data_IF_893677973248
#
_entry.id   IF_893677973248
#
_cell.length_a   1.000
_cell.length_b   1.000
_cell.length_c   1.000
_cell.angle_alpha   90.00
_cell.angle_beta   90.00
_cell.angle_gamma   90.00
#
_symmetry.space_group_name_H-M   'P 1'
#
loop_
_entity.id
_entity.type
_entity.pdbx_description
1 polymer ?
#
# COMPACT_ATOMS: atom_id res chain seq x y z
N UNK A 1 -11.82 -35.97 -29.26
CA UNK A 1 -11.16 -34.34 -30.56
C UNK A 1 -10.52 -33.30 -29.43
N UNK A 2 -9.76 -33.12 -29.64
CA UNK A 2 -8.68 -32.47 -28.54
C UNK A 2 -8.42 -31.12 -29.14
N UNK A 3 -9.46 -30.31 -28.19
CA UNK A 3 -9.27 -28.60 -28.73
C UNK A 3 -8.05 -28.10 -28.30
N UNK A 4 -7.71 -27.73 -28.99
CA UNK A 4 -5.92 -26.66 -28.88
C UNK A 4 -5.99 -25.93 -28.42
N UNK A 5 -5.87 -25.71 -27.34
CA UNK A 5 -5.62 -24.28 -26.29
C UNK A 5 -4.78 -23.05 -26.77
N UNK A 6 -5.69 -21.92 -27.11
CA UNK A 6 -5.01 -21.05 -28.13
C UNK A 6 -4.58 -19.89 -26.70
N UNK A 7 -3.12 -20.01 -26.85
CA UNK A 7 -2.34 -19.38 -25.89
C UNK A 7 -2.13 -17.82 -26.67
N UNK A 8 -2.77 -17.30 -27.47
CA UNK A 8 -2.25 -16.09 -28.39
C UNK A 8 -3.13 -14.79 -27.62
N UNK A 9 -4.03 -15.44 -26.50
CA UNK A 9 -4.22 -13.55 -26.00
C UNK A 9 -3.32 -13.48 -24.57
N UNK A 10 -2.37 -13.97 -24.25
CA UNK A 10 -1.91 -13.29 -23.26
C UNK A 10 -0.70 -13.30 -23.22
N UNK A 11 0.14 -12.70 -24.42
CA UNK A 11 0.96 -12.12 -24.83
C UNK A 11 0.85 -10.85 -25.30
N UNK A 12 -0.20 -9.98 -25.42
CA UNK A 12 -0.21 -8.58 -25.49
C UNK A 12 -0.54 -8.09 -24.34
N UNK A 13 -0.62 -8.55 -22.89
CA UNK A 13 -0.61 -8.29 -21.88
C UNK A 13 0.61 -8.40 -21.17
N UNK A 14 1.38 -9.17 -21.73
CA UNK A 14 3.23 -9.35 -20.66
C UNK A 14 3.71 -8.01 -21.50
N UNK A 15 3.43 -8.18 -22.97
CA UNK A 15 4.46 -6.53 -23.69
C UNK A 15 3.63 -5.54 -22.94
N UNK A 16 2.37 -5.40 -23.01
CA UNK A 16 2.45 -3.93 -22.01
C UNK A 16 3.19 -3.45 -20.87
N UNK A 17 2.69 -4.76 -19.74
CA UNK A 17 3.43 -4.70 -18.60
C UNK A 17 5.21 -4.57 -18.58
N UNK A 18 5.55 -4.91 -19.64
CA UNK A 18 6.99 -4.52 -20.44
C UNK A 18 7.67 -3.95 -20.65
N UNK A 19 6.64 -2.91 -21.26
CA UNK A 19 7.07 -1.83 -22.24
C UNK A 19 7.12 -0.04 -21.47
N UNK A 20 5.73 -0.52 -20.10
CA UNK A 20 5.93 0.46 -18.91
C UNK A 20 7.49 0.20 -17.76
N UNK A 21 8.02 -0.87 -18.19
CA UNK A 21 8.74 -0.81 -16.95
C UNK A 21 10.68 -0.84 -17.18
N UNK A 22 10.30 -0.25 -18.87
CA UNK A 22 11.41 0.00 -19.45
C UNK A 22 11.91 1.71 -19.90
N UNK A 23 10.69 2.48 -19.65
CA UNK A 23 10.49 3.48 -19.93
C UNK A 23 10.48 4.53 -18.39
N UNK A 24 11.10 4.50 -17.28
CA UNK A 24 11.28 5.31 -16.28
C UNK A 24 13.27 5.75 -16.44
N UNK A 25 12.44 7.37 -16.40
CA UNK A 25 14.23 7.90 -15.98
C UNK A 25 14.17 7.44 -14.84
N UNK A 26 15.70 7.59 -14.47
CA UNK A 26 16.38 7.34 -12.85
C UNK A 26 16.36 8.98 -12.48
N UNK A 27 15.36 8.58 -11.27
CA UNK A 27 14.93 9.82 -10.34
C UNK A 27 15.12 9.40 -8.92
N UNK A 28 15.73 10.28 -8.11
CA UNK A 28 16.00 9.65 -6.71
C UNK A 28 15.22 10.39 -5.89
N UNK A 29 14.78 9.58 -4.70
CA UNK A 29 13.83 9.81 -3.72
C UNK A 29 13.12 9.08 -2.85
N UNK A 30 12.39 8.77 -1.51
CA UNK A 30 11.71 7.95 -1.04
C UNK A 30 10.70 8.50 -0.31
N UNK A 31 9.33 8.01 -0.67
CA UNK A 31 8.22 8.14 0.46
C UNK A 31 7.93 6.62 0.28
N UNK A 32 8.75 5.73 0.84
CA UNK A 32 8.58 4.21 1.19
C UNK A 32 7.99 3.79 2.35
N UNK A 33 8.03 4.91 3.10
CA UNK A 33 7.20 4.59 4.78
C UNK A 33 5.72 4.65 4.23
N UNK A 34 5.21 3.46 4.00
CA UNK A 34 3.64 3.18 3.86
C UNK A 34 2.69 4.33 4.85
N UNK A 35 2.88 5.36 5.07
CA UNK A 35 2.30 6.43 5.60
C UNK A 35 0.72 6.06 5.21
N UNK A 36 -0.02 5.35 5.24
CA UNK A 36 -1.61 5.69 4.97
C UNK A 36 -1.77 5.04 3.32
N UNK A 37 -0.60 4.08 2.93
CA UNK A 37 -0.63 3.10 2.06
C UNK A 37 -1.12 1.89 2.38
N UNK A 38 -2.24 1.34 2.65
CA UNK A 38 -2.38 -0.09 2.90
C UNK A 38 -1.81 -0.99 1.46
N UNK A 39 -0.54 -1.15 1.78
CA UNK A 39 0.31 -1.84 0.50
C UNK A 39 -0.60 -3.16 0.29
N UNK A 40 -1.77 -3.53 0.93
CA UNK A 40 -2.04 -5.03 0.95
C UNK A 40 -3.47 -4.75 0.90
N UNK A 41 -4.16 -3.37 1.44
CA UNK A 41 -5.61 -3.80 1.13
C UNK A 41 -5.94 -3.27 -0.35
N UNK A 42 -5.22 -2.70 -1.34
CA UNK A 42 -5.20 -2.65 -2.92
C UNK A 42 -5.46 -3.97 -3.38
N UNK A 43 -4.60 -5.22 -3.12
CA UNK A 43 -5.13 -6.14 -3.80
C UNK A 43 -6.24 -7.06 -2.86
N UNK A 44 -7.18 -7.29 -3.56
CA UNK A 44 -8.61 -7.61 -2.71
C UNK A 44 -8.30 -9.73 -3.83
N UNK A 45 -7.83 -10.24 -2.77
CA UNK A 45 -7.75 -11.98 -3.53
C UNK A 45 -8.74 -12.50 -3.34
N UNK A 46 -10.19 -12.09 -2.24
CA UNK A 46 -11.26 -12.78 -2.13
C UNK A 46 -12.18 -11.93 -3.59
N UNK A 47 -12.86 -13.18 -4.21
CA UNK A 47 -13.87 -12.69 -4.86
C UNK A 47 -14.86 -12.07 -4.06
N UNK A 48 -15.40 -10.74 -4.36
CA UNK A 48 -16.61 -10.17 -3.44
C UNK A 48 -17.82 -10.82 -4.48
N UNK A 49 -18.24 -11.75 -3.49
CA UNK A 49 -19.71 -12.61 -3.86
C UNK A 49 -20.64 -12.09 -3.40
N UNK A 50 -20.55 -11.52 -2.23
CA UNK A 50 -21.44 -10.92 -1.28
C UNK A 50 -21.60 -9.57 -1.00
N UNK A 51 -22.44 -9.22 -0.61
CA UNK A 51 -23.11 -7.78 -0.40
C UNK A 51 -22.23 -6.96 0.99
N UNK A 52 -21.58 -7.35 1.82
CA UNK A 52 -20.72 -6.77 2.43
C UNK A 52 -19.95 -7.68 2.87
N UNK A 53 -18.33 -6.99 3.13
CA UNK A 53 -17.14 -7.90 3.66
C UNK A 53 -16.70 -7.05 4.34
N UNK A 54 -16.70 -7.56 5.24
CA UNK A 54 -15.41 -7.17 6.65
C UNK A 54 -14.42 -7.47 6.68
N UNK A 55 -13.41 -6.97 6.85
CA UNK A 55 -12.05 -7.16 6.95
C UNK A 55 -11.17 -6.52 8.19
N UNK A 56 -10.46 -7.93 9.34
CA UNK A 56 -9.35 -7.12 9.94
C UNK A 56 -8.20 -7.17 9.67
N UNK A 57 -6.71 -6.70 9.91
CA UNK A 57 -5.55 -7.06 8.99
C UNK A 57 -4.90 -6.34 9.87
N UNK A 58 -3.65 -7.23 10.20
CA UNK A 58 -2.25 -6.44 10.49
C UNK A 58 -1.32 -6.80 10.09
N UNK A 59 -0.48 -5.45 9.49
CA UNK A 59 0.64 -5.12 8.71
C UNK A 59 1.98 -4.87 9.62
N UNK A 60 3.44 -5.48 9.40
CA UNK A 60 4.58 -4.94 9.87
C UNK A 60 5.50 -4.56 8.84
N UNK A 61 5.93 -3.30 8.88
CA UNK A 61 6.57 -2.98 8.11
C UNK A 61 7.70 -2.06 8.64
N UNK A 62 9.17 -2.27 8.14
CA UNK A 62 10.51 -1.98 8.88
C UNK A 62 11.45 -1.21 7.24
N UNK A 63 11.41 0.07 7.81
CA UNK A 63 12.37 0.81 7.00
C UNK A 63 13.72 1.17 7.89
N UNK A 64 14.83 1.47 7.24
CA UNK A 64 16.09 1.69 7.93
C UNK A 64 16.37 3.05 6.33
N UNK A 65 16.69 4.31 6.59
CA UNK A 65 16.53 5.31 6.07
C UNK A 65 17.49 5.96 6.71
N UNK A 66 18.51 7.15 5.66
CA UNK A 66 19.58 8.49 6.23
C UNK A 66 18.75 9.04 6.57
N UNK A 67 19.19 9.76 7.56
CA UNK A 67 18.48 11.13 8.02
C UNK A 67 18.88 11.99 7.14
N UNK A 68 18.24 13.44 7.00
CA UNK A 68 17.90 14.52 6.21
C UNK A 68 18.70 15.53 6.63
N UNK A 69 20.36 15.81 6.19
CA UNK A 69 20.55 16.84 6.21
C UNK A 69 22.26 16.57 7.20
N UNK A 70 22.02 15.10 7.82
CA UNK A 70 22.87 14.51 9.01
C UNK A 70 23.47 13.01 8.53
N UNK A 71 24.84 13.24 7.20
CA UNK A 71 25.80 12.28 7.26
C UNK A 71 25.75 11.36 8.54
N UNK A 72 25.59 9.98 7.73
CA UNK A 72 25.92 8.94 8.97
C UNK A 72 25.07 8.75 9.95
N UNK A 73 24.06 9.35 10.09
CA UNK A 73 22.74 9.55 10.79
C UNK A 73 21.57 8.11 10.35
N UNK A 74 21.11 7.47 10.94
CA UNK A 74 20.12 7.02 10.18
C UNK A 74 18.69 6.51 10.92
N UNK A 75 17.75 6.87 10.10
CA UNK A 75 15.97 6.92 10.87
C UNK A 75 16.15 5.02 10.73
N UNK A 76 15.71 4.38 11.93
CA UNK A 76 14.96 3.47 11.73
C UNK A 76 13.14 3.43 12.32
N UNK A 77 12.49 3.02 11.37
CA UNK A 77 11.24 3.07 11.49
C UNK A 77 10.67 1.85 11.35
N UNK A 78 9.90 1.34 12.17
CA UNK A 78 9.39 0.08 12.71
C UNK A 78 8.12 0.23 12.89
N UNK A 79 6.99 -0.14 12.21
CA UNK A 79 5.06 0.25 11.86
C UNK A 79 4.44 -1.04 12.15
N UNK A 80 2.95 -1.20 12.65
CA UNK A 80 2.60 -2.18 13.25
C UNK A 80 1.08 -0.74 12.53
N UNK A 81 0.69 -1.48 11.56
CA UNK A 81 -0.75 -1.38 10.95
C UNK A 81 -1.87 -2.15 11.27
N UNK A 82 -3.11 -1.95 11.75
CA UNK A 82 -4.27 -2.24 12.33
C UNK A 82 -5.19 -1.86 11.36
N UNK A 83 -5.89 -2.48 10.41
CA UNK A 83 -6.51 -1.83 9.48
C UNK A 83 -8.09 -3.08 9.58
N UNK A 84 -9.48 -1.82 9.51
CA UNK A 84 -10.65 -2.00 9.47
C UNK A 84 -11.02 -1.95 8.06
N UNK A 85 -11.10 -3.15 7.48
CA UNK A 85 -11.76 -2.76 6.06
C UNK A 85 -13.45 -2.78 6.13
N UNK A 86 -14.09 -2.27 5.29
CA UNK A 86 -15.07 -2.68 4.52
C UNK A 86 -15.19 -2.53 3.25
N UNK A 87 -16.14 -3.15 3.06
CA UNK A 87 -16.64 -3.13 1.14
C UNK A 87 -17.75 -3.43 1.18
N UNK A 88 -18.66 -2.91 0.99
CA UNK A 88 -20.05 -2.60 0.78
C UNK A 88 -20.51 -2.38 -1.28
N UNK A 89 -21.60 -3.42 -1.51
CA UNK A 89 -21.33 -3.61 -2.72
C UNK A 89 -23.06 -3.39 -3.27
N UNK A 90 -23.84 -2.21 -2.88
CA UNK A 90 -24.67 -2.08 -3.50
C UNK A 90 -25.85 -2.68 -4.67
N UNK A 91 -24.70 -2.66 -5.68
CA UNK A 91 -25.12 -3.62 -6.56
C UNK A 91 -24.25 -4.34 -7.55
N UNK A 92 -24.52 -4.68 -8.48
CA UNK A 92 -23.49 -6.33 -9.09
C UNK A 92 -21.68 -5.14 -9.86
N UNK A 93 -22.25 -3.94 -10.03
CA UNK A 93 -20.85 -3.24 -10.45
C UNK A 93 -20.38 -2.42 -9.74
N UNK A 94 -21.28 -2.01 -8.77
CA UNK A 94 -20.24 -0.95 -7.69
C UNK A 94 -19.99 -1.17 -6.27
N UNK A 95 -19.00 -1.02 -6.04
CA UNK A 95 -18.06 -1.06 -4.43
C UNK A 95 -17.72 -0.19 -3.81
N UNK A 96 -18.65 0.42 -2.90
CA UNK A 96 -17.84 1.32 -1.78
C UNK A 96 -17.08 0.48 -0.42
N UNK A 97 -16.13 1.21 -0.49
CA UNK A 97 -14.82 1.08 0.31
C UNK A 97 -14.22 2.22 1.30
N UNK A 98 -13.96 1.55 2.76
CA UNK A 98 -13.85 2.29 3.75
C UNK A 98 -12.48 1.49 4.37
N UNK A 99 -11.78 2.29 4.36
CA UNK A 99 -10.66 2.19 5.46
C UNK A 99 -9.85 2.64 6.57
N UNK A 100 -9.98 2.08 7.88
CA UNK A 100 -10.01 3.04 8.58
C UNK A 100 -8.53 2.63 9.39
N UNK A 101 -7.24 2.76 9.20
CA UNK A 101 -5.92 1.94 10.32
C UNK A 101 -6.10 2.69 11.49
N UNK A 102 -5.29 1.91 12.16
CA UNK A 102 -4.64 2.17 13.78
C UNK A 102 -2.97 1.81 13.69
N UNK A 103 -2.62 2.72 13.97
CA UNK A 103 -1.28 2.62 13.75
C UNK A 103 0.01 2.99 14.55
N UNK A 104 0.87 1.94 14.89
CA UNK A 104 1.80 1.87 16.23
C UNK A 104 3.15 2.00 15.78
N UNK A 105 3.96 3.44 15.55
CA UNK A 105 4.42 3.43 15.12
C UNK A 105 5.91 4.04 15.96
N UNK A 106 7.50 3.06 15.86
CA UNK A 106 8.56 3.84 16.45
C UNK A 106 9.59 3.95 15.27
N UNK A 107 10.26 5.27 15.86
CA UNK A 107 11.51 6.14 14.90
C UNK A 107 12.54 6.05 15.64
N UNK A 108 13.35 5.07 15.55
CA UNK A 108 14.60 5.72 16.70
C UNK A 108 15.94 6.22 15.56
N UNK A 109 16.44 7.19 15.39
CA UNK A 109 17.34 7.82 15.07
C UNK A 109 18.89 7.84 15.55
N UNK A 110 19.75 7.05 14.90
CA UNK A 110 21.03 6.59 15.17
C UNK A 110 22.04 7.14 14.55
N UNK A 111 23.13 7.57 15.31
CA UNK A 111 24.13 8.19 15.10
C UNK A 111 25.19 7.71 15.43
N UNK A 112 26.57 7.19 15.23
CA UNK A 112 27.90 7.07 15.71
C UNK A 112 27.57 5.52 16.29
N UNK A 113 26.43 4.56 16.13
CA UNK A 113 25.84 3.92 16.99
C UNK A 113 25.46 4.03 18.39
N UNK A 114 24.59 5.07 18.10
CA UNK A 114 23.99 5.31 19.66
C UNK A 114 22.54 6.08 19.49
N UNK A 115 21.69 5.59 19.99
CA UNK A 115 20.40 6.07 19.53
C UNK A 115 20.39 7.85 20.26
N UNK A 116 19.96 8.86 19.49
CA UNK A 116 20.23 10.04 19.31
C UNK A 116 18.34 10.50 20.06
N UNK A 117 17.60 9.74 18.99
CA UNK A 117 16.32 10.22 19.47
C UNK A 117 15.27 8.76 19.19
N UNK A 118 14.56 8.92 20.16
CA UNK A 118 13.31 7.91 19.75
C UNK A 118 11.94 8.37 19.89
N UNK A 119 11.06 7.98 19.11
CA UNK A 119 9.49 8.24 18.94
C UNK A 119 8.91 7.10 19.15
N UNK A 120 7.98 7.31 19.83
CA UNK A 120 6.92 6.02 19.61
C UNK A 120 5.72 6.77 20.21
N UNK A 121 4.14 6.52 18.63
CA UNK A 121 3.10 7.06 18.79
C UNK A 121 2.16 5.59 18.39
N UNK A 122 1.05 5.97 18.67
CA UNK A 122 -0.11 4.72 18.60
C UNK A 122 -1.17 5.86 18.56
N UNK A 123 -2.07 5.40 17.74
CA UNK A 123 -3.58 6.24 17.47
C UNK A 123 -4.11 5.35 16.16
N UNK A 124 -5.01 6.76 15.66
CA UNK A 124 -5.46 6.97 14.49
C UNK A 124 -4.78 7.24 13.20
N UNK A 125 -4.68 6.50 12.59
CA UNK A 125 -3.52 6.84 10.74
C UNK A 125 -5.09 7.72 10.28
N UNK A 126 -4.52 7.94 9.00
CA UNK A 126 -5.13 8.85 7.72
C UNK A 126 -6.26 7.29 7.09
N UNK A 127 -7.83 7.94 7.89
CA UNK A 127 -8.95 7.08 6.89
C UNK A 127 -8.92 7.18 5.65
N UNK A 128 -9.62 5.85 4.97
CA UNK A 128 -9.53 6.20 3.38
C UNK A 128 -10.81 5.88 3.03
N UNK A 129 -12.03 6.82 1.68
CA UNK A 129 -13.27 6.15 1.56
C UNK A 129 -12.85 6.24 -0.15
N UNK A 130 -13.48 5.04 -0.76
CA UNK A 130 -13.68 5.21 -2.30
C UNK A 130 -14.65 4.28 -2.73
N UNK A 131 -14.66 4.03 -4.13
CA UNK A 131 -15.59 3.63 -4.93
C UNK A 131 -14.67 2.65 -5.67
N UNK A 132 -15.30 1.43 -6.44
CA UNK A 132 -14.51 0.70 -7.35
C UNK A 132 -15.83 0.36 -8.86
N UNK A 133 -15.93 1.03 -9.71
CA UNK A 133 -16.84 0.63 -10.82
C UNK A 133 -16.57 -0.44 -11.72
N UNK A 134 -17.20 -1.61 -11.84
CA UNK A 134 -17.37 -2.44 -13.11
C UNK A 134 -17.69 -1.84 -14.40
N UNK A 135 -16.75 -1.38 -15.14
CA UNK A 135 -17.31 -0.82 -15.96
C UNK A 135 -17.24 -1.71 -17.29
N UNK A 136 -16.32 -3.01 -17.29
CA UNK A 136 -16.42 -4.25 -17.90
C UNK A 136 -17.10 -5.40 -17.19
N UNK A 137 -17.76 -6.29 -17.16
CA UNK A 137 -17.80 -7.46 -16.50
C UNK A 137 -18.20 -8.63 -17.85
N UNK A 138 -17.66 -9.61 -18.09
CA UNK A 138 -18.14 -11.23 -19.16
C UNK A 138 -17.97 -12.14 -17.56
N UNK A 139 -19.30 -12.77 -18.06
CA UNK A 139 -19.53 -14.16 -17.56
C UNK A 139 -19.89 -15.01 -18.75
N UNK A 140 -19.12 -16.00 -18.16
CA UNK A 140 -19.21 -17.34 -19.58
C UNK A 140 -19.50 -18.65 -18.29
N UNK A 141 -20.50 -18.99 -18.82
CA UNK A 141 -21.20 -19.71 -17.65
C UNK A 141 -20.92 -21.16 -17.94
N UNK A 142 -20.61 -21.40 -19.64
CA UNK A 142 -20.39 -22.40 -19.75
C UNK A 142 -18.66 -23.14 -19.32
N UNK A 143 -17.78 -22.15 -19.50
CA UNK A 143 -16.69 -22.71 -18.38
C UNK A 143 -16.40 -22.11 -17.29
N UNK A 144 -17.30 -21.24 -16.65
CA UNK A 144 -16.89 -21.04 -15.04
C UNK A 144 -15.90 -19.93 -15.59
N UNK A 145 -16.41 -18.92 -16.04
CA UNK A 145 -15.39 -18.03 -16.28
C UNK A 145 -15.70 -16.30 -16.05
N UNK A 146 -15.22 -15.65 -14.99
CA UNK A 146 -15.30 -14.03 -14.74
C UNK A 146 -14.14 -13.50 -15.50
N UNK A 147 -14.42 -12.76 -15.77
CA UNK A 147 -13.61 -11.52 -16.32
C UNK A 147 -14.38 -9.85 -16.40
N UNK A 148 -13.45 -8.89 -15.24
CA UNK A 148 -14.01 -7.60 -14.68
C UNK A 148 -13.51 -6.88 -15.42
N UNK A 149 -13.06 -5.48 -15.64
CA UNK A 149 -12.82 -4.57 -15.63
C UNK A 149 -12.88 -3.43 -14.68
N UNK A 150 -12.86 -2.67 -13.84
CA UNK A 150 -12.86 -1.76 -13.03
C UNK A 150 -12.30 -0.35 -13.07
N UNK A 151 -12.97 0.75 -12.72
CA UNK A 151 -12.41 1.99 -12.37
C UNK A 151 -12.53 1.94 -10.77
N UNK A 152 -11.53 2.40 -10.27
CA UNK A 152 -11.22 2.71 -8.63
C UNK A 152 -11.19 4.19 -8.55
N UNK A 153 -11.63 4.67 -7.50
CA UNK A 153 -11.18 6.12 -6.69
C UNK A 153 -11.58 6.47 -5.70
N UNK A 154 -10.76 7.39 -5.30
CA UNK A 154 -11.41 7.55 -3.60
C UNK A 154 -10.32 9.08 -2.89
N UNK A 155 -10.53 8.83 -1.54
CA UNK A 155 -9.94 9.97 -0.79
C UNK A 155 -9.17 9.47 0.17
N UNK A 156 -7.63 9.65 0.90
CA UNK A 156 -7.67 9.45 1.87
C UNK A 156 -7.77 11.10 2.61
N UNK A 157 -8.34 10.71 4.15
CA UNK A 157 -8.44 11.80 4.68
C UNK A 157 -7.35 12.07 5.95
N UNK A 158 -7.07 13.13 6.29
CA UNK A 158 -6.12 13.59 7.12
C UNK A 158 -6.83 13.37 8.32
N UNK A 159 -6.74 12.33 8.96
CA UNK A 159 -7.66 11.59 10.59
C UNK A 159 -6.44 11.63 11.52
N UNK A 160 -5.14 11.00 10.98
CA UNK A 160 -4.04 10.84 11.83
C UNK A 160 -3.60 12.12 12.19
N UNK A 161 -2.82 11.80 13.99
CA UNK A 161 -2.01 13.02 13.88
C UNK A 161 -1.35 13.28 13.15
N UNK A 162 -0.73 14.40 13.45
CA UNK A 162 0.74 14.84 12.77
C UNK A 162 1.59 15.90 13.38
N UNK A 163 0.96 16.47 14.75
CA UNK A 163 1.59 17.45 15.60
C UNK A 163 2.05 16.75 16.50
N UNK A 164 2.37 15.69 16.43
CA UNK A 164 3.23 14.91 17.82
C UNK A 164 4.37 15.33 18.01
N UNK A 165 4.84 15.06 19.17
CA UNK A 165 6.61 15.31 19.69
C UNK A 165 7.31 14.56 20.21
N UNK A 166 8.86 14.49 20.46
CA UNK A 166 9.48 13.82 21.29
C UNK A 166 10.49 14.51 22.01
N UNK A 167 11.07 13.99 22.87
CA UNK A 167 11.93 14.94 23.70
C UNK A 167 13.46 14.35 23.04
N UNK A 168 14.42 14.96 22.65
CA UNK A 168 15.71 14.86 22.28
C UNK A 168 16.92 14.38 23.44
N UNK A 169 17.63 14.26 23.39
CA UNK A 169 19.07 14.01 24.03
C UNK A 169 19.23 15.44 25.60
N UNK A 170 18.77 16.11 24.95
CA UNK A 170 18.87 16.78 26.19
C UNK A 170 17.81 17.44 26.71
N UNK A 171 16.60 16.85 26.43
CA UNK A 171 15.37 16.89 27.33
C UNK A 171 14.60 17.85 26.46
N UNK A 172 14.64 18.69 25.56
CA UNK A 172 14.21 19.60 24.39
C UNK A 172 12.71 18.58 23.88
N UNK A 173 11.37 19.09 23.75
CA UNK A 173 10.44 19.51 22.89
C UNK A 173 10.72 19.20 21.50
N UNK A 174 11.06 18.47 20.69
CA UNK A 174 11.51 18.27 18.99
C UNK A 174 10.40 17.92 18.35
N UNK A 175 10.01 18.16 17.43
CA UNK A 175 9.25 17.44 16.38
C UNK A 175 9.19 15.89 16.09
N UNK A 176 8.61 15.19 15.75
CA UNK A 176 8.69 13.81 15.50
C UNK A 176 8.78 13.95 14.20
N UNK A 177 9.52 13.52 13.58
CA UNK A 177 10.04 13.37 12.17
C UNK A 177 8.32 13.17 11.13
N UNK A 178 8.28 13.64 9.98
CA UNK A 178 6.77 13.76 9.40
C UNK A 178 6.16 11.88 8.59
N UNK A 179 7.36 10.86 8.95
CA UNK A 179 6.82 9.51 8.62
C UNK A 179 7.26 9.19 9.88
N UNK A 180 6.97 9.10 11.11
CA UNK A 180 7.15 8.86 12.25
C UNK A 180 5.45 9.32 12.62
N UNK A 181 4.98 10.47 12.47
CA UNK A 181 3.51 10.76 12.66
C UNK A 181 2.58 9.80 12.08
N UNK A 182 1.30 10.07 12.92
CA UNK A 182 0.22 8.97 12.62
C UNK A 182 -0.44 9.35 10.97
N UNK A 183 -0.63 10.53 10.94
CA UNK A 183 -1.54 11.38 9.35
C UNK A 183 0.01 11.60 8.79
N UNK A 184 -0.47 11.78 7.62
CA UNK A 184 0.25 13.04 6.72
C UNK A 184 -0.05 14.28 6.71
N UNK A 185 -1.06 14.47 7.81
CA UNK A 185 -1.64 16.04 7.54
C UNK A 185 -2.14 16.50 6.36
N UNK A 186 -2.15 15.76 5.44
CA UNK A 186 -3.00 16.29 3.94
C UNK A 186 -4.02 15.40 3.46
N UNK A 187 -5.02 15.86 2.87
CA UNK A 187 -5.30 15.16 1.53
C UNK A 187 -5.00 14.25 0.98
N UNK A 188 -5.42 12.96 0.40
CA UNK A 188 -4.77 12.12 -0.50
C UNK A 188 -6.16 11.47 -1.96
N UNK A 189 -6.15 12.07 -2.49
CA UNK A 189 -6.96 11.48 -3.72
C UNK A 189 -6.29 10.81 -4.29
N UNK A 190 -6.42 9.56 -5.00
CA UNK A 190 -6.55 8.45 -5.75
C UNK A 190 -7.57 8.09 -6.78
N UNK A 191 -7.01 7.09 -7.69
CA UNK A 191 -7.45 7.00 -9.03
C UNK A 191 -6.76 5.71 -9.14
N UNK A 192 -7.65 4.15 -9.98
CA UNK A 192 -6.83 3.30 -10.24
C UNK A 192 -7.45 2.38 -11.16
N UNK A 193 -7.22 1.67 -11.78
CA UNK A 193 -7.63 0.30 -12.79
C UNK A 193 -7.45 -0.89 -12.02
N UNK A 194 -8.38 -1.83 -11.65
CA UNK A 194 -8.84 -3.34 -12.00
C UNK A 194 -8.80 -4.31 -12.37
N UNK A 195 -8.15 -5.12 -12.97
CA UNK A 195 -8.71 -6.00 -13.55
C UNK A 195 -8.68 -7.52 -12.94
N UNK A 196 -9.80 -8.22 -12.71
CA UNK A 196 -9.82 -9.52 -12.53
C UNK A 196 -10.20 -10.59 -13.40
N UNK A 197 -9.82 -11.96 -13.40
CA UNK A 197 -9.84 -12.98 -14.23
C UNK A 197 -10.28 -14.30 -13.19
N UNK A 198 -11.18 -15.20 -12.89
CA UNK A 198 -11.29 -16.34 -12.64
C UNK A 198 -12.21 -17.34 -13.19
N UNK A 199 -11.10 -18.56 -13.16
CA UNK A 199 -12.07 -19.76 -13.60
C UNK A 199 -11.70 -20.87 -12.58
N UNK A 200 -12.36 -21.77 -12.85
CA UNK A 200 -12.16 -22.92 -12.04
C UNK A 200 -11.65 -22.48 -10.86
N UNK A 201 -10.42 -23.06 -10.43
CA UNK A 201 -9.64 -23.08 -9.28
C UNK A 201 -8.59 -21.85 -9.16
N UNK A 202 -8.45 -21.17 -10.61
CA UNK A 202 -8.11 -20.33 -10.47
C UNK A 202 -8.36 -18.72 -10.66
N UNK A 203 -7.71 -17.24 -9.55
CA UNK A 203 -8.14 -16.36 -9.56
C UNK A 203 -6.83 -15.92 -10.05
N UNK A 204 -6.83 -14.49 -10.70
CA UNK A 204 -6.00 -13.58 -11.08
C UNK A 204 -5.96 -12.51 -11.10
N UNK A 205 -5.46 -11.25 -10.27
CA UNK A 205 -6.02 -9.91 -10.68
C UNK A 205 -5.08 -9.47 -10.66
N UNK A 206 -4.92 -8.04 -11.58
CA UNK A 206 -4.04 -6.69 -11.58
C UNK A 206 -4.31 -5.47 -10.69
N UNK A 207 -3.53 -4.71 -10.56
CA UNK A 207 -4.09 -3.46 -10.12
C UNK A 207 -3.12 -2.61 -10.16
N UNK A 208 -3.84 -1.06 -10.91
CA UNK A 208 -2.68 -0.09 -10.63
C UNK A 208 -3.03 0.99 -10.43
N UNK A 209 -2.62 1.62 -9.49
CA UNK A 209 -3.05 3.30 -8.92
C UNK A 209 -2.37 4.44 -8.83
N UNK A 210 -2.91 5.52 -8.92
CA UNK A 210 -1.82 6.60 -8.79
C UNK A 210 -2.74 7.48 -7.77
N UNK A 211 -1.90 7.78 -6.10
CA UNK A 211 -1.87 8.22 -5.29
C UNK A 211 -1.39 9.75 -5.39
N UNK A 212 -2.30 11.29 -5.61
CA UNK A 212 -1.76 12.25 -4.88
C UNK A 212 -1.76 12.47 -3.82
N UNK A 213 -0.84 13.51 -3.30
CA UNK A 213 -0.62 13.86 -1.96
C UNK A 213 -0.78 15.56 -1.76
N UNK A 214 -1.78 15.89 -1.02
CA UNK A 214 -1.55 17.77 -0.84
C UNK A 214 -0.63 18.15 0.16
N UNK A 215 -0.12 19.04 -0.07
CA UNK A 215 0.59 19.19 1.73
C UNK A 215 0.24 19.60 2.66
N UNK A 216 0.49 18.80 3.84
CA UNK A 216 0.00 19.55 5.35
C UNK A 216 1.05 20.33 5.93
N UNK A 217 0.68 20.60 7.27
CA UNK A 217 0.48 21.92 7.95
C UNK A 217 0.91 21.01 9.40
N UNK A 218 2.23 21.13 9.78
CA UNK A 218 2.54 20.37 11.49
C UNK A 218 2.58 21.67 11.96
N UNK A 219 2.77 20.75 13.25
CA UNK A 219 2.60 22.16 14.72
C UNK A 219 3.27 23.06 14.70
N UNK A 220 4.95 23.30 14.87
CA UNK A 220 5.67 24.16 14.29
C UNK A 220 5.13 25.30 12.82
N UNK A 221 4.01 25.02 12.30
CA UNK A 221 3.83 26.05 10.78
C UNK A 221 4.82 25.27 9.77
N UNK A 222 5.55 24.03 10.13
CA UNK A 222 6.17 23.90 8.79
C UNK A 222 5.27 22.93 7.94
N UNK A 223 5.99 23.45 6.47
CA UNK A 223 4.97 22.39 5.79
C UNK A 223 5.67 20.99 5.17
N UNK A 224 5.10 20.23 4.60
CA UNK A 224 5.52 19.02 4.25
C UNK A 224 4.17 18.39 3.20
N UNK A 225 4.72 17.90 2.11
CA UNK A 225 4.48 16.69 1.07
C UNK A 225 4.76 15.75 0.91
N UNK A 226 4.16 14.33 1.32
CA UNK A 226 4.62 13.19 0.60
C UNK A 226 4.63 13.45 -0.43
N UNK A 227 5.76 12.46 -1.17
CA UNK A 227 5.60 12.29 -2.96
C UNK A 227 4.61 11.91 -3.22
N UNK A 228 3.90 12.45 -4.37
CA UNK A 228 2.96 11.38 -5.31
C UNK A 228 3.37 9.62 -5.28
N UNK A 229 2.35 8.69 -5.39
CA UNK A 229 2.86 7.37 -5.35
C UNK A 229 1.78 6.95 -6.44
N UNK A 230 2.50 5.75 -7.24
CA UNK A 230 1.86 4.75 -8.16
C UNK A 230 2.26 3.46 -7.55
N UNK A 231 1.32 3.12 -7.44
CA UNK A 231 1.02 1.56 -6.80
C UNK A 231 0.43 0.45 -8.44
N UNK A 232 1.33 -0.94 -8.17
CA UNK A 232 0.84 -1.69 -9.03
C UNK A 232 1.10 -3.04 -8.42
N UNK A 233 0.37 -3.67 -8.49
CA UNK A 233 0.11 -5.55 -8.12
C UNK A 233 -0.41 -6.12 -9.30
N UNK A 234 0.48 -7.77 -9.56
CA UNK A 234 -0.54 -8.80 -10.37
C UNK A 234 -0.61 -9.78 -9.44
N UNK A 235 -0.95 -10.66 -9.55
CA UNK A 235 -1.37 -11.93 -8.45
C UNK A 235 -1.96 -12.82 -9.10
N UNK A 236 -1.81 -13.99 -9.14
CA UNK A 236 -2.60 -15.56 -9.56
C UNK A 236 -2.68 -15.99 -8.02
N UNK A 237 -3.55 -16.74 -8.07
CA UNK A 237 -4.15 -17.64 -7.06
C UNK A 237 -4.91 -18.85 -7.30
N UNK A 238 -4.74 -19.93 -6.51
CA UNK A 238 -4.86 -21.68 -7.40
C UNK A 238 -5.60 -21.81 -5.77
N UNK A 239 -6.95 -22.28 -5.67
CA UNK A 239 -7.67 -22.97 -4.52
C UNK A 239 -7.29 -24.35 -5.33
N UNK A 240 -7.11 -25.06 -4.68
CA UNK A 240 -6.99 -26.71 -5.13
C UNK A 240 -8.15 -27.09 -4.53
N UNK A 241 -9.27 -26.97 -3.09
CA UNK A 241 -10.16 -26.95 -2.58
C UNK A 241 -10.50 -25.97 -2.22
N UNK A 242 -12.10 -25.76 -1.28
CA UNK A 242 -12.85 -25.02 -1.52
C UNK A 242 -12.17 -24.17 0.22
N UNK A 243 -11.40 -24.70 1.05
CA UNK A 243 -10.46 -24.23 2.02
C UNK A 243 -9.59 -23.62 2.25
N UNK A 244 -8.88 -24.04 0.75
CA UNK A 244 -7.57 -23.16 1.12
C UNK A 244 -7.45 -22.36 -0.72
N UNK A 245 -6.71 -21.78 -0.09
CA UNK A 245 -5.73 -20.74 -1.35
C UNK A 245 -4.40 -20.09 -1.32
N UNK A 246 -3.39 -20.65 -2.14
CA UNK A 246 -2.26 -20.43 -2.32
C UNK A 246 -2.34 -19.08 -3.11
N UNK A 247 -1.59 -17.70 -2.85
CA UNK A 247 -1.46 -16.69 -3.92
C UNK A 247 -0.03 -16.17 -4.06
N UNK A 248 0.10 -16.14 -4.85
CA UNK A 248 1.89 -15.57 -4.99
C UNK A 248 1.56 -13.97 -6.43
N UNK A 249 2.46 -13.15 -6.31
CA UNK A 249 2.36 -11.91 -7.04
C UNK A 249 3.92 -11.01 -7.01
N UNK A 250 3.53 -10.01 -7.92
CA UNK A 250 4.21 -9.14 -7.85
C UNK A 250 3.95 -7.95 -7.46
N UNK A 251 4.69 -7.46 -6.55
CA UNK A 251 3.99 -6.09 -5.52
C UNK A 251 4.78 -4.99 -6.10
N UNK A 252 4.39 -3.82 -6.64
CA UNK A 252 5.20 -2.81 -6.88
C UNK A 252 4.92 -1.23 -6.25
N UNK A 253 5.96 -0.42 -6.10
CA UNK A 253 5.36 0.95 -5.79
C UNK A 253 6.50 2.15 -6.33
N UNK A 254 6.18 2.89 -6.83
CA UNK A 254 7.26 4.45 -7.27
C UNK A 254 5.93 5.27 -6.36
N UNK A 255 7.40 5.80 -5.91
CA UNK A 255 7.10 7.42 -5.33
C UNK A 255 7.74 8.65 -5.61
N UNK A 256 7.27 9.64 -5.93
CA UNK A 256 8.08 10.77 -5.78
C UNK A 256 9.10 10.92 -4.67
N UNK A 257 9.36 11.91 -4.99
CA UNK A 257 10.66 13.43 -3.98
C UNK A 257 9.32 13.55 -3.18
N UNK A 258 9.40 13.51 -1.46
CA UNK A 258 8.79 14.34 -0.73
C UNK A 258 9.06 15.92 -0.91
N UNK A 259 8.69 16.81 -0.16
CA UNK A 259 8.61 18.37 -0.53
C UNK A 259 8.16 18.58 1.18
N UNK A 260 9.79 19.49 1.65
CA UNK A 260 9.19 20.00 3.23
C UNK A 260 9.96 21.92 2.93
N UNK A 261 9.31 22.54 3.72
CA UNK A 261 9.61 23.94 4.14
C UNK A 261 9.78 24.49 5.77
N UNK A 262 10.35 24.84 5.76
CA UNK A 262 10.76 25.88 7.19
C UNK A 262 9.35 26.71 7.17
N UNK A 263 8.85 26.71 8.63
CA UNK A 263 8.02 28.08 8.19
C UNK A 263 7.72 29.04 7.63
N UNK A 264 6.62 29.21 7.14
CA UNK A 264 6.68 30.26 6.00
C UNK A 264 7.77 30.61 4.65
N UNK A 265 8.30 29.44 4.42
CA UNK A 265 8.36 29.69 2.67
C UNK A 265 7.75 28.48 2.30
N UNK A 266 7.41 28.53 0.33
CA UNK A 266 7.03 27.54 -0.41
C UNK A 266 7.67 27.23 -0.72
N UNK A 267 9.03 27.80 -0.63
CA UNK A 267 9.56 27.20 -1.84
C UNK A 267 10.45 25.59 -1.25
N UNK A 268 9.45 24.45 -1.79
CA UNK A 268 9.54 23.27 -1.59
C UNK A 268 11.06 23.22 -1.63
N UNK A 269 12.13 22.50 -1.14
CA UNK A 269 13.17 21.79 -0.96
C UNK A 269 12.87 20.30 -1.47
N UNK A 270 13.61 19.62 -2.12
CA UNK A 270 13.35 18.12 -2.07
C UNK A 270 14.16 17.60 -0.65
N UNK A 271 13.21 16.43 0.17
CA UNK A 271 13.82 15.93 1.22
C UNK A 271 14.59 15.16 0.55
N UNK A 272 15.62 14.85 1.13
CA UNK A 272 17.05 13.52 0.51
C UNK A 272 16.26 12.27 1.31
N UNK A 273 16.88 11.23 0.56
CA UNK A 273 16.46 9.65 1.30
C UNK A 273 14.68 9.52 1.17
N UNK A 274 14.47 10.51 0.13
CA UNK A 274 12.58 9.77 0.33
C UNK A 274 12.08 9.67 -1.37
N UNK A 275 11.28 8.75 -1.55
CA UNK A 275 10.89 7.88 -2.48
C UNK A 275 11.63 7.08 -3.20
N UNK A 276 11.67 6.86 -4.71
CA UNK A 276 12.29 5.74 -5.33
C UNK A 276 11.25 4.27 -5.64
N UNK A 277 11.77 3.63 -6.06
CA UNK A 277 10.84 2.01 -7.00
C UNK A 277 11.22 0.82 -5.95
N UNK A 278 10.08 0.52 -5.61
CA UNK A 278 10.73 -0.98 -5.35
C UNK A 278 9.56 -2.09 -5.44
N UNK A 279 9.82 -2.79 -6.18
CA UNK A 279 8.96 -4.35 -6.38
C UNK A 279 9.40 -5.49 -5.07
N UNK A 280 7.99 -6.11 -4.65
CA UNK A 280 8.42 -7.24 -4.30
C UNK A 280 7.61 -8.31 -4.90
N UNK A 281 8.09 -9.70 -4.24
CA UNK A 281 7.51 -10.73 -4.69
C UNK A 281 6.28 -11.14 -3.30
N UNK A 282 5.40 -11.43 -3.52
CA UNK A 282 4.04 -11.36 -2.56
C UNK A 282 3.66 -12.81 -2.53
N UNK A 283 4.04 -14.12 -1.74
CA UNK A 283 3.51 -14.87 -1.75
C UNK A 283 2.21 -14.85 -0.58
N UNK A 284 1.15 -15.62 -0.68
CA UNK A 284 0.03 -15.98 0.45
C UNK A 284 -0.60 -17.06 0.66
N UNK A 285 -1.12 -17.00 1.87
CA UNK A 285 -2.13 -18.37 2.08
C UNK A 285 -3.30 -18.03 2.14
N UNK A 286 -4.41 -18.34 1.80
CA UNK A 286 -5.84 -18.27 2.22
C UNK A 286 -6.64 -19.41 2.73
N UNK A 287 -7.14 -19.18 3.68
CA UNK A 287 -7.90 -20.46 4.80
C UNK A 287 -9.27 -20.14 4.59
N UNK A 288 -10.59 -20.78 3.98
CA UNK A 288 -11.79 -20.99 4.51
C UNK A 288 -12.08 -21.51 6.25
N UNK A 289 -12.18 -21.03 7.46
CA UNK A 289 -12.25 -21.54 8.21
C UNK A 289 -13.37 -22.35 8.37
N UNK A 290 -14.61 -21.35 7.67
CA UNK A 290 -15.98 -21.35 8.25
C UNK A 290 -16.28 -20.60 6.45
N UNK A 291 -17.70 -21.06 6.37
CA UNK A 291 -18.38 -20.23 5.22
C UNK A 291 -18.60 -19.07 5.01
N UNK A 292 -17.93 -18.35 4.29
CA UNK A 292 -17.40 -17.01 4.03
C UNK A 292 -17.31 -15.79 5.14
N UNK A 293 -15.75 -16.50 5.84
CA UNK A 293 -14.70 -16.60 7.02
C UNK A 293 -13.38 -17.26 6.21
N UNK A 294 -12.71 -16.30 5.94
CA UNK A 294 -11.20 -16.36 5.44
C UNK A 294 -10.01 -16.07 6.33
N UNK A 295 -9.47 -16.40 6.82
CA UNK A 295 -7.68 -15.91 7.66
C UNK A 295 -6.79 -16.42 6.56
N UNK A 296 -5.92 -15.24 6.34
CA UNK A 296 -4.67 -14.90 5.58
C UNK A 296 -3.66 -14.35 5.95
N UNK A 297 -2.60 -15.31 5.36
CA UNK A 297 -1.08 -15.13 5.70
C UNK A 297 -0.60 -14.38 4.48
N UNK A 298 0.11 -13.23 4.37
CA UNK A 298 0.44 -12.63 3.09
C UNK A 298 2.24 -12.24 3.85
N UNK A 299 3.43 -12.38 2.69
CA UNK A 299 4.68 -11.59 3.23
C UNK A 299 5.05 -11.03 1.94
N UNK A 300 5.41 -9.48 1.85
CA UNK A 300 6.35 -9.36 0.90
C UNK A 300 7.78 -9.11 1.19
N UNK A 301 8.64 -9.51 -0.14
CA UNK A 301 9.60 -9.74 0.07
C UNK A 301 10.32 -8.94 -1.14
N UNK A 302 11.07 -7.79 -0.51
CA UNK A 302 12.15 -6.63 -1.90
C UNK A 302 12.66 -7.43 -2.45
N UNK A 303 12.48 -7.19 -3.84
CA UNK A 303 13.48 -8.73 -4.48
C UNK A 303 14.40 -7.52 -5.68
N UNK A 304 13.60 -5.84 -5.60
CA UNK A 304 14.30 -5.02 -6.78
C UNK A 304 14.21 -3.66 -5.74
N UNK A 305 15.17 -2.70 -5.54
CA UNK A 305 15.16 -1.53 -5.01
C UNK A 305 15.90 -0.53 -6.12
N UNK A 306 15.05 0.39 -6.24
CA UNK A 306 16.07 1.73 -6.71
C UNK A 306 15.52 3.10 -5.88
N UNK A 307 16.26 3.00 -5.05
CA UNK A 307 15.58 4.07 -3.84
C UNK A 307 16.45 5.04 -4.00
N UNK A 308 16.56 6.48 -3.73
CA UNK A 308 16.97 7.49 -3.83
C UNK A 308 17.62 7.81 -2.28
N UNK A 309 19.20 7.94 -2.38
CA UNK A 309 19.89 8.12 -0.87
C UNK A 309 20.34 6.79 -0.38
N UNK A 310 19.99 6.86 0.81
CA UNK A 310 20.69 6.00 2.04
C UNK A 310 19.29 5.22 1.95
N UNK A 311 18.54 4.23 1.84
CA UNK A 311 17.47 3.37 2.58
C UNK A 311 17.16 2.11 1.94
N UNK A 312 16.58 1.30 3.02
CA UNK A 312 16.29 -0.09 2.59
C UNK A 312 15.41 -0.72 3.60
N UNK A 313 14.26 -1.27 2.31
CA UNK A 313 12.94 -1.40 2.74
C UNK A 313 12.89 -3.44 3.46
N UNK A 314 13.26 -3.14 4.31
CA UNK A 314 12.56 -4.62 5.01
C UNK A 314 11.72 -5.84 4.32
N UNK A 315 11.78 -7.01 4.67
CA UNK A 315 10.46 -7.94 4.10
C UNK A 315 9.39 -7.20 5.23
N UNK A 316 7.81 -7.01 4.58
CA UNK A 316 6.75 -6.85 5.34
C UNK A 316 5.87 -8.10 5.39
N UNK A 317 4.74 -8.64 6.35
CA UNK A 317 4.10 -9.40 6.36
C UNK A 317 2.23 -8.52 6.71
N UNK A 318 1.82 -9.31 6.59
CA UNK A 318 0.17 -9.24 6.89
C UNK A 318 -0.59 -10.66 7.18
N UNK A 319 -1.27 -10.59 8.40
CA UNK A 319 -1.93 -11.32 8.83
C UNK A 319 -3.63 -11.06 8.91
N UNK A 320 -4.38 -11.39 8.47
CA UNK A 320 -5.76 -11.02 8.28
C UNK A 320 -7.28 -11.88 8.99
N UNK A 321 -8.22 -11.32 8.93
CA UNK A 321 -9.19 -12.19 8.72
C UNK A 321 -10.22 -10.97 8.01
N UNK A 322 -11.24 -12.36 7.48
CA UNK A 322 -12.04 -11.61 6.01
C UNK A 322 -13.48 -12.13 6.41
N UNK A 323 -14.34 -11.29 6.44
CA UNK A 323 -15.89 -12.34 6.50
C UNK A 323 -16.61 -11.51 5.13
N UNK A 324 -17.40 -12.48 5.00
CA UNK A 324 -18.24 -11.98 3.84
C UNK A 324 -19.78 -12.61 4.14
N UNK A 325 -20.28 -11.36 4.39
CA UNK A 325 -22.19 -11.59 4.10
C UNK A 325 -22.59 -11.97 3.03
N UNK A 326 -22.69 -12.89 2.67
CA UNK A 326 -23.39 -13.80 1.13
C UNK A 326 -25.12 -13.32 0.74
#
# INVERSE_FOLDING_TARGET
MMGKCRWSSLIPLALAVGVILVAMPKAKACSICGCGDPLLAASDPAAITGLLRLQLDTEYLRVDAGTDGQPGYTDQLAQWSYHVNAVYRPISRLSLIATVPVVDKTIHTVGGGTDITASHLTGLGDAELGARYAFFRSLNYGVGRVQEFALAGGLSMPTGSNGDKTTDTTGTAVPVDPHGQLGTGGWGPFLGLHYRFEQANWLGFADVSYRMRTTGTYFDGSKYKFGDAALWSVHGQYRPVATVAFDLGIDGRYARVDQGTAAGDLSASSIDNTGGTVLSVAPGLYFNAVRGFWVFLRIQIPFYENLYGEQDVKPSGALGLQYQVL
#
